data_IF_227801388216
#
_entry.id   IF_227801388216
#
_cell.length_a   1.000
_cell.length_b   1.000
_cell.length_c   1.000
_cell.angle_alpha   90.00
_cell.angle_beta   90.00
_cell.angle_gamma   90.00
#
_symmetry.space_group_name_H-M   'P 1'
#
loop_
_entity.id
_entity.type
_entity.pdbx_description
1 polymer ?
#
# COMPACT_ATOMS: atom_id res chain seq x y z
N UNK A 1 -1.51 27.65 50.29
CA UNK A 1 -1.43 27.60 48.25
C UNK A 1 -0.25 27.25 48.11
N UNK A 2 -0.30 26.33 47.59
CA UNK A 2 0.75 26.15 46.24
C UNK A 2 0.61 24.03 45.66
N UNK A 3 -0.44 24.32 44.71
CA UNK A 3 -0.77 22.78 44.50
C UNK A 3 0.31 22.12 43.37
N UNK A 4 1.49 21.26 43.37
CA UNK A 4 2.06 21.19 42.39
C UNK A 4 1.12 19.94 41.64
N UNK A 5 0.43 20.26 40.31
CA UNK A 5 0.21 19.62 39.11
C UNK A 5 1.01 18.84 38.85
N UNK A 6 1.31 17.74 39.05
CA UNK A 6 2.35 16.59 37.76
C UNK A 6 1.77 16.33 36.67
N UNK A 7 2.39 17.70 35.37
CA UNK A 7 2.28 17.01 33.85
C UNK A 7 2.91 16.18 33.62
N UNK A 8 3.21 15.17 33.73
CA UNK A 8 3.38 14.11 32.60
C UNK A 8 2.51 12.93 32.53
N UNK A 9 1.61 12.53 31.29
CA UNK A 9 1.54 11.34 30.79
C UNK A 9 1.12 11.31 29.05
N UNK A 10 2.21 12.03 28.75
CA UNK A 10 2.67 11.20 26.95
C UNK A 10 2.57 9.60 26.88
N UNK A 11 1.66 9.44 27.04
CA UNK A 11 1.70 8.24 26.15
C UNK A 11 1.20 7.65 24.87
N UNK A 12 1.85 7.65 24.05
CA UNK A 12 1.77 7.07 22.63
C UNK A 12 1.21 7.62 21.76
N UNK A 13 1.76 8.80 21.05
CA UNK A 13 1.95 9.00 19.88
C UNK A 13 1.67 7.20 19.08
N UNK A 14 0.94 6.84 19.04
CA UNK A 14 0.93 5.46 18.26
C UNK A 14 1.18 6.33 16.77
N UNK A 15 2.71 6.37 16.24
CA UNK A 15 2.81 6.24 15.16
C UNK A 15 3.39 5.24 14.55
N UNK A 16 2.52 5.05 13.56
CA UNK A 16 1.50 3.70 12.64
C UNK A 16 2.68 3.38 11.77
N UNK A 17 4.11 2.93 12.55
CA UNK A 17 5.27 2.41 11.73
C UNK A 17 4.53 1.87 10.53
N UNK A 18 4.49 2.38 9.21
CA UNK A 18 4.58 1.90 8.20
C UNK A 18 5.74 1.50 7.50
N UNK A 19 6.45 0.27 8.41
CA UNK A 19 7.98 -0.18 7.95
C UNK A 19 7.11 -1.13 6.47
N UNK A 20 8.11 -0.61 5.79
CA UNK A 20 7.77 -1.66 4.08
C UNK A 20 7.60 -3.10 4.88
N UNK A 21 7.33 -3.80 4.81
CA UNK A 21 6.61 -5.17 5.29
C UNK A 21 7.27 -6.02 3.89
N UNK A 22 6.48 -5.32 2.79
CA UNK A 22 6.53 -6.32 1.25
C UNK A 22 8.24 -6.35 0.45
N UNK A 23 8.37 -7.69 0.46
CA UNK A 23 9.62 -8.01 -0.27
C UNK A 23 9.96 -7.07 -1.67
N UNK A 24 11.06 -6.92 -1.48
CA UNK A 24 11.52 -5.78 -2.88
C UNK A 24 10.87 -6.48 -4.24
N UNK A 25 10.64 -7.60 -3.83
CA UNK A 25 9.99 -8.95 -5.52
C UNK A 25 9.00 -8.09 -5.69
N UNK A 26 8.18 -8.22 -4.53
CA UNK A 26 6.51 -7.66 -4.62
C UNK A 26 6.41 -6.53 -5.25
N UNK A 27 7.36 -5.07 -4.24
CA UNK A 27 6.92 -4.15 -4.34
C UNK A 27 7.78 -4.58 -6.17
N UNK A 28 8.07 -4.70 -7.28
CA UNK A 28 8.52 -4.26 -8.05
C UNK A 28 7.40 -5.33 -8.99
N UNK A 29 6.67 -6.38 -8.62
CA UNK A 29 5.72 -6.79 -9.42
C UNK A 29 4.31 -6.08 -9.53
N UNK A 30 4.25 -5.30 -7.98
CA UNK A 30 3.19 -4.14 -7.92
C UNK A 30 3.46 -3.20 -9.30
N UNK A 31 4.50 -2.57 -9.25
CA UNK A 31 4.57 -1.61 -10.31
C UNK A 31 4.87 -2.01 -11.60
N UNK A 32 5.39 -3.34 -11.94
CA UNK A 32 4.91 -4.19 -13.46
C UNK A 32 3.36 -4.03 -13.79
N UNK A 33 2.49 -3.98 -12.75
CA UNK A 33 1.16 -4.64 -12.84
C UNK A 33 1.11 -3.09 -13.39
N UNK A 34 0.81 -2.27 -12.25
CA UNK A 34 0.22 -0.38 -12.27
C UNK A 34 1.19 0.04 -13.92
N UNK A 35 2.37 -0.41 -14.25
CA UNK A 35 2.57 0.33 -15.42
C UNK A 35 2.31 -0.32 -16.67
N UNK A 36 1.43 -1.86 -17.06
CA UNK A 36 0.71 -2.23 -17.54
C UNK A 36 -0.67 -1.92 -17.77
N UNK A 37 -1.38 -1.66 -16.76
CA UNK A 37 -2.84 -0.77 -16.76
C UNK A 37 -2.90 0.40 -17.35
N UNK A 38 -2.16 1.16 -16.57
CA UNK A 38 -1.75 2.79 -17.13
C UNK A 38 -1.26 3.12 -18.23
N UNK A 39 -0.37 1.84 -18.60
CA UNK A 39 0.67 2.00 -20.25
C UNK A 39 1.48 3.17 -19.95
N UNK A 40 2.37 3.10 -18.63
CA UNK A 40 3.65 4.00 -18.33
C UNK A 40 4.16 3.68 -19.04
N UNK A 41 5.04 4.68 -19.63
CA UNK A 41 6.56 4.61 -20.54
C UNK A 41 7.66 4.32 -19.04
N UNK A 42 8.57 3.32 -19.96
CA UNK A 42 9.29 2.38 -19.10
C UNK A 42 10.59 3.43 -18.04
N UNK A 43 10.92 4.78 -18.87
CA UNK A 43 11.26 6.34 -18.22
C UNK A 43 10.87 6.88 -17.37
N UNK A 44 9.53 6.23 -17.13
CA UNK A 44 8.58 6.85 -15.52
C UNK A 44 9.31 6.51 -14.42
N UNK A 45 9.92 6.79 -13.68
CA UNK A 45 10.24 6.17 -12.29
C UNK A 45 9.04 5.85 -11.29
N UNK A 46 8.92 4.74 -10.88
CA UNK A 46 8.06 4.13 -10.06
C UNK A 46 8.72 3.66 -8.89
N UNK A 47 8.46 4.88 -7.56
CA UNK A 47 9.20 4.46 -6.37
C UNK A 47 8.39 3.80 -5.61
N UNK A 48 8.47 3.40 -4.44
CA UNK A 48 7.28 2.90 -3.52
C UNK A 48 6.48 4.37 -2.87
N UNK A 49 6.86 5.11 -3.00
CA UNK A 49 6.37 6.59 -1.85
C UNK A 49 5.12 7.24 -3.34
N UNK A 50 5.43 6.84 -4.93
CA UNK A 50 4.70 7.35 -5.49
C UNK A 50 3.15 7.04 -5.29
N UNK A 51 2.51 7.39 -5.65
CA UNK A 51 1.04 7.71 -5.30
C UNK A 51 0.23 7.61 -6.84
N UNK A 52 -0.71 6.37 -7.16
CA UNK A 52 -1.23 6.32 -7.99
C UNK A 52 -2.27 7.38 -8.28
N UNK A 53 -2.60 8.30 -7.76
CA UNK A 53 -3.04 9.63 -8.41
C UNK A 53 -2.00 10.49 -8.87
N UNK A 54 -0.65 10.39 -9.02
CA UNK A 54 0.44 11.55 -9.26
C UNK A 54 0.75 10.61 -10.99
N UNK A 55 0.45 9.14 -10.90
CA UNK A 55 0.25 8.39 -11.86
C UNK A 55 -0.52 8.94 -13.06
N UNK A 56 -1.44 9.74 -12.92
CA UNK A 56 -2.99 9.96 -13.03
C UNK A 56 -3.79 8.73 -13.20
N UNK A 57 -3.82 7.46 -12.10
CA UNK A 57 -4.27 6.98 -12.16
C UNK A 57 -6.39 7.52 -12.12
N UNK A 58 -7.11 7.11 -12.18
CA UNK A 58 -8.59 7.64 -11.68
C UNK A 58 -9.18 6.69 -11.17
N UNK A 59 -10.67 7.00 -10.53
CA UNK A 59 -10.71 5.24 -10.01
C UNK A 59 -11.30 4.17 -10.49
N UNK A 60 -11.23 4.14 -11.76
CA UNK A 60 -11.78 3.12 -12.36
C UNK A 60 -10.33 2.40 -12.68
N UNK A 61 -9.41 2.64 -13.10
CA UNK A 61 -8.04 2.53 -12.88
C UNK A 61 -7.41 2.04 -11.95
N UNK A 62 -7.94 2.78 -10.83
CA UNK A 62 -7.39 1.77 -9.51
C UNK A 62 -8.36 0.28 -9.29
N UNK A 63 -9.48 0.28 -9.80
CA UNK A 63 -10.48 -0.82 -9.66
C UNK A 63 -9.53 -1.63 -10.94
N UNK A 64 -9.00 -1.47 -11.42
CA UNK A 64 -8.29 -2.13 -12.92
C UNK A 64 -6.81 -3.11 -12.40
N UNK A 65 -6.26 -2.02 -11.51
CA UNK A 65 -5.19 -2.03 -11.06
C UNK A 65 -5.22 -3.24 -9.96
N UNK A 66 -6.43 -2.98 -9.21
CA UNK A 66 -6.83 -3.89 -8.21
C UNK A 66 -6.67 -5.25 -8.32
N UNK A 67 -7.84 -5.64 -9.30
CA UNK A 67 -7.87 -7.06 -10.43
C UNK A 67 -7.47 -7.49 -10.49
N UNK A 68 -5.96 -6.81 -11.78
CA UNK A 68 -5.05 -7.16 -11.60
C UNK A 68 -3.84 -7.65 -10.79
N UNK A 69 -3.93 -6.74 -9.55
CA UNK A 69 -3.07 -7.63 -8.43
C UNK A 69 -3.53 -8.96 -7.87
N UNK A 70 -5.10 -8.86 -7.68
CA UNK A 70 -5.88 -10.04 -7.56
C UNK A 70 -5.31 -11.25 -8.29
N UNK A 71 -5.09 -10.88 -9.58
CA UNK A 71 -5.29 -12.14 -10.56
C UNK A 71 -3.24 -12.66 -10.26
N UNK A 72 -2.83 -11.41 -9.93
CA UNK A 72 -1.43 -11.74 -10.39
C UNK A 72 -0.70 -12.30 -9.14
N UNK A 73 -1.28 -12.37 -7.97
CA UNK A 73 -1.04 -12.95 -6.92
C UNK A 73 -2.06 -14.30 -6.24
N UNK A 74 -2.94 -14.57 -6.68
CA UNK A 74 -3.73 -15.47 -6.63
C UNK A 74 -4.55 -14.83 -5.28
N UNK A 75 -4.62 -13.26 -4.93
CA UNK A 75 -5.46 -13.24 -3.75
C UNK A 75 -6.62 -12.19 -4.10
N UNK A 76 -7.51 -11.84 -3.02
CA UNK A 76 -8.43 -11.12 -2.41
C UNK A 76 -8.38 -10.21 -2.28
N UNK A 77 -8.38 -8.67 -2.01
CA UNK A 77 -8.22 -7.81 -1.96
C UNK A 77 -9.79 -7.37 -1.45
N UNK A 78 -10.09 -6.88 -0.52
CA UNK A 78 -11.17 -5.96 0.06
C UNK A 78 -10.99 -4.77 -0.61
N UNK A 79 -12.42 -4.22 -0.74
CA UNK A 79 -12.92 -3.01 -1.79
C UNK A 79 -12.28 -2.10 -0.02
N UNK A 80 -12.79 -1.91 1.07
CA UNK A 80 -12.07 -0.99 1.64
C UNK A 80 -10.85 -0.82 1.78
N UNK A 81 -9.98 -1.40 1.72
CA UNK A 81 -8.78 -2.42 1.73
C UNK A 81 -7.98 -1.07 0.41
N UNK A 82 -8.32 -1.76 -0.43
CA UNK A 82 -8.23 -0.94 -2.06
C UNK A 82 -8.65 0.26 -2.02
N UNK A 83 -10.03 0.78 -1.77
CA UNK A 83 -10.12 2.34 -1.43
C UNK A 83 -8.84 2.95 -0.54
N UNK A 84 -8.10 2.15 0.33
CA UNK A 84 -7.10 2.69 1.45
C UNK A 84 -5.44 2.81 1.18
N UNK A 85 -5.48 2.52 -0.67
CA UNK A 85 -4.07 2.51 -0.97
C UNK A 85 -3.92 3.79 -1.95
N UNK A 86 -3.36 4.34 -1.14
CA UNK A 86 -2.32 5.80 -1.82
C UNK A 86 -0.99 5.48 -2.95
N UNK A 87 -0.60 4.39 -2.53
CA UNK A 87 0.81 4.45 -2.47
C UNK A 87 1.44 2.62 -2.89
N UNK A 88 2.39 3.04 -4.16
CA UNK A 88 2.76 1.47 -4.50
C UNK A 88 2.50 1.05 -3.34
N UNK A 89 4.20 1.31 -2.24
CA UNK A 89 4.52 0.75 -0.97
C UNK A 89 3.46 0.24 -0.40
N UNK A 90 1.77 1.06 -0.07
CA UNK A 90 1.09 0.28 0.78
C UNK A 90 0.34 -0.97 0.12
N UNK A 91 0.40 -0.93 -1.49
CA UNK A 91 -0.23 -1.85 -2.22
C UNK A 91 0.51 -2.88 -2.28
N UNK A 92 2.01 -3.24 -2.27
CA UNK A 92 3.04 -4.38 -1.99
C UNK A 92 2.48 -4.68 -0.42
N UNK A 93 2.27 -3.82 0.42
CA UNK A 93 2.64 -4.39 1.78
C UNK A 93 1.55 -4.88 2.42
N UNK A 94 -0.03 -4.82 1.55
CA UNK A 94 -0.97 -5.34 1.75
C UNK A 94 -1.19 -6.17 1.08
N UNK A 95 -0.85 -7.09 -0.10
CA UNK A 95 -0.66 -7.99 -0.89
C UNK A 95 0.20 -8.95 -0.05
N UNK A 96 1.65 -8.42 0.24
CA UNK A 96 2.43 -9.42 1.35
C UNK A 96 1.67 -9.83 2.18
N UNK A 97 0.79 -9.22 2.94
CA UNK A 97 -0.06 -9.82 3.98
C UNK A 97 -1.39 -10.30 3.68
N UNK A 98 -1.67 -10.49 2.40
CA UNK A 98 -2.57 -11.14 2.04
C UNK A 98 -2.29 -13.03 1.69
N UNK A 99 -0.91 -12.67 1.09
CA UNK A 99 -0.11 -13.94 0.22
C UNK A 99 0.22 -14.51 1.80
N UNK A 100 0.70 -14.16 3.14
CA UNK A 100 0.97 -14.68 4.10
C UNK A 100 0.00 -15.70 4.86
N UNK A 101 -1.16 -14.50 4.84
CA UNK A 101 -2.85 -15.19 5.01
C UNK A 101 -3.16 -16.42 4.16
N UNK A 102 -2.76 -16.51 3.28
CA UNK A 102 -3.50 -17.33 2.33
C UNK A 102 -2.65 -18.67 2.85
N UNK A 103 -1.38 -18.77 2.25
CA UNK A 103 -0.30 -19.89 3.15
C UNK A 103 -0.37 -20.48 4.35
N UNK A 104 -1.34 -19.70 5.52
CA UNK A 104 -1.53 -20.54 6.53
C UNK A 104 -2.79 -21.08 6.32
N UNK A 105 -3.57 -20.87 5.67
CA UNK A 105 -5.05 -21.84 5.44
C UNK A 105 -5.14 -23.02 4.94
#
# INVERSE_FOLDING_TARGET
MASFSATSSLSFFSVRANNPQARPETVEQVCEVVRKQLVLPAERPLLPDTKFSELGADSLDTVEIVMGLEEKFDIEVAEESAENITTVQEAADLIEKLILKKGEA
#
